data_IF_894708366717
#
_entry.id   IF_894708366717
#
_cell.length_a   1.000
_cell.length_b   1.000
_cell.length_c   1.000
_cell.angle_alpha   90.00
_cell.angle_beta   90.00
_cell.angle_gamma   90.00
#
_symmetry.space_group_name_H-M   'P 1'
#
loop_
_entity.id
_entity.type
_entity.pdbx_description
1 polymer ?
#
# COMPACT_ATOMS: atom_id res chain seq x y z
N UNK A 1 -3.95 -1.86 -41.47
CA UNK A 1 -3.73 -1.80 -43.03
C UNK A 1 -2.74 -2.49 -42.87
N UNK A 2 -3.28 -4.12 -43.72
CA UNK A 2 -2.56 -4.86 -44.59
C UNK A 2 -1.65 -4.67 -45.70
N UNK A 3 -0.98 -4.39 -46.12
CA UNK A 3 -0.09 -4.26 -47.14
C UNK A 3 0.07 -5.11 -47.43
N UNK A 4 -0.50 -5.84 -48.48
CA UNK A 4 -0.31 -6.49 -49.82
C UNK A 4 0.78 -6.50 -50.22
N UNK A 5 1.67 -8.02 -49.35
CA UNK A 5 2.75 -8.46 -50.63
C UNK A 5 2.64 -8.82 -51.51
N UNK A 6 2.59 -8.16 -52.49
CA UNK A 6 3.28 -8.26 -53.82
C UNK A 6 4.80 -9.06 -53.90
N UNK A 7 4.23 -10.44 -54.26
CA UNK A 7 5.01 -11.50 -54.74
C UNK A 7 5.60 -11.13 -56.24
N UNK A 8 6.54 -10.70 -55.74
CA UNK A 8 7.84 -10.50 -56.76
C UNK A 8 7.80 -11.70 -57.38
N UNK A 9 8.22 -11.15 -58.91
CA UNK A 9 8.48 -12.88 -59.88
C UNK A 9 9.98 -13.31 -59.10
N UNK A 10 9.44 -14.63 -58.64
CA UNK A 10 11.32 -15.35 -58.34
C UNK A 10 11.71 -15.60 -59.65
N UNK A 11 13.20 -15.29 -58.89
CA UNK A 11 13.89 -15.02 -60.02
C UNK A 11 14.29 -16.54 -59.85
N UNK A 12 13.17 -17.17 -61.60
CA UNK A 12 13.63 -18.14 -62.33
C UNK A 12 15.29 -18.91 -62.35
N UNK A 13 16.15 -19.12 -61.65
CA UNK A 13 17.22 -19.77 -61.44
C UNK A 13 17.02 -20.81 -62.90
N UNK A 14 17.40 -20.14 -63.71
CA UNK A 14 17.70 -21.35 -65.38
C UNK A 14 19.37 -22.31 -64.77
N UNK A 15 19.22 -23.17 -64.17
CA UNK A 15 20.24 -23.75 -64.89
C UNK A 15 21.05 -23.65 -65.69
N UNK A 16 22.45 -23.77 -65.63
CA UNK A 16 22.80 -23.43 -66.41
C UNK A 16 23.33 -24.61 -67.26
N UNK A 17 22.81 -24.86 -68.59
CA UNK A 17 22.22 -26.25 -69.50
C UNK A 17 23.39 -26.73 -69.51
N UNK A 18 24.11 -28.04 -69.33
CA UNK A 18 25.05 -28.53 -70.15
C UNK A 18 25.74 -27.99 -71.25
N UNK A 19 24.48 -27.83 -71.92
CA UNK A 19 24.41 -27.26 -73.39
C UNK A 19 25.12 -26.49 -73.54
N UNK A 20 25.35 -25.09 -72.21
CA UNK A 20 25.55 -23.96 -72.24
C UNK A 20 27.39 -23.86 -72.11
N UNK A 21 27.68 -25.17 -71.53
CA UNK A 21 29.19 -25.08 -71.39
C UNK A 21 29.60 -25.72 -72.52
N UNK A 22 29.17 -26.35 -72.81
CA UNK A 22 29.34 -26.87 -74.35
C UNK A 22 29.65 -26.22 -75.57
N UNK A 23 28.74 -25.37 -75.66
CA UNK A 23 28.99 -23.68 -76.24
C UNK A 23 30.49 -23.33 -76.13
N UNK A 24 31.09 -23.12 -75.46
CA UNK A 24 32.04 -22.57 -74.64
C UNK A 24 33.59 -23.61 -75.37
N UNK A 25 33.39 -24.88 -75.38
CA UNK A 25 34.60 -25.75 -75.65
C UNK A 25 34.75 -25.62 -77.44
N UNK A 26 36.49 -25.84 -77.56
CA UNK A 26 36.84 -25.64 -79.18
C UNK A 26 36.50 -27.02 -79.85
N UNK A 27 35.77 -26.65 -80.68
CA UNK A 27 34.60 -27.62 -81.77
C UNK A 27 35.41 -28.47 -82.38
N UNK A 28 36.90 -28.83 -82.42
CA UNK A 28 37.46 -29.50 -83.15
C UNK A 28 38.90 -29.91 -82.05
N UNK A 29 39.18 -31.11 -82.56
CA UNK A 29 40.62 -31.25 -81.38
C UNK A 29 41.97 -32.02 -82.67
N UNK A 30 41.71 -31.67 -84.42
CA UNK A 30 42.21 -31.62 -85.49
C UNK A 30 42.32 -30.08 -86.22
N UNK A 31 42.97 -29.67 -87.08
CA UNK A 31 43.06 -28.65 -88.30
C UNK A 31 42.66 -29.70 -89.49
N UNK A 32 41.59 -29.35 -89.87
CA UNK A 32 40.39 -30.15 -90.69
C UNK A 32 40.71 -29.19 -91.95
N UNK A 33 41.33 -28.07 -92.42
CA UNK A 33 41.47 -27.01 -93.40
C UNK A 33 43.32 -27.35 -93.62
N UNK A 34 43.58 -27.38 -95.56
CA UNK A 34 44.91 -27.61 -95.78
C UNK A 34 45.86 -26.08 -95.59
N UNK A 35 44.56 -25.22 -95.79
CA UNK A 35 45.56 -23.78 -95.26
C UNK A 35 45.51 -23.84 -94.05
N UNK A 36 44.96 -24.13 -92.70
CA UNK A 36 45.05 -24.18 -91.47
C UNK A 36 46.41 -24.94 -90.89
N UNK A 37 46.51 -26.06 -91.69
CA UNK A 37 47.38 -27.05 -91.98
C UNK A 37 49.27 -26.50 -92.23
N UNK A 38 49.00 -25.94 -93.03
CA UNK A 38 49.85 -24.67 -94.09
C UNK A 38 50.42 -23.75 -92.94
N UNK A 39 49.15 -22.84 -92.22
CA UNK A 39 49.76 -21.99 -91.42
C UNK A 39 50.07 -22.26 -90.11
N UNK A 40 50.02 -23.69 -89.54
CA UNK A 40 50.29 -24.01 -88.39
C UNK A 40 51.92 -24.61 -88.54
N UNK A 41 52.03 -25.29 -90.06
CA UNK A 41 53.46 -25.40 -90.40
C UNK A 41 54.16 -24.23 -90.52
N UNK A 42 54.07 -23.05 -91.20
CA UNK A 42 54.92 -22.28 -91.41
C UNK A 42 55.26 -21.39 -90.36
N UNK A 43 54.72 -21.76 -89.12
CA UNK A 43 55.02 -21.53 -87.77
C UNK A 43 55.67 -22.28 -87.25
N UNK A 44 55.22 -23.78 -87.04
CA UNK A 44 56.78 -24.74 -86.57
C UNK A 44 57.97 -24.08 -87.41
N UNK A 45 58.08 -24.27 -89.03
CA UNK A 45 58.79 -23.65 -89.67
C UNK A 45 59.82 -22.38 -89.30
N UNK A 46 59.06 -21.56 -88.89
CA UNK A 46 59.60 -20.37 -88.43
C UNK A 46 60.25 -20.26 -86.93
N UNK A 47 59.27 -21.16 -85.84
CA UNK A 47 59.97 -21.46 -84.78
C UNK A 47 61.54 -21.86 -85.05
N UNK A 48 62.14 -23.13 -85.69
CA UNK A 48 62.83 -24.40 -86.07
C UNK A 48 63.81 -23.14 -86.86
N UNK A 49 63.16 -21.91 -87.74
CA UNK A 49 64.80 -21.33 -88.47
C UNK A 49 65.22 -20.20 -87.39
N UNK A 50 64.32 -19.72 -86.44
CA UNK A 50 65.37 -19.06 -85.22
C UNK A 50 65.72 -20.06 -84.29
N UNK A 51 65.32 -21.13 -83.53
CA UNK A 51 66.16 -22.25 -83.06
C UNK A 51 67.52 -22.72 -84.05
N UNK A 52 67.39 -22.84 -85.38
CA UNK A 52 68.75 -22.79 -85.83
C UNK A 52 69.57 -21.52 -85.94
N UNK A 53 68.89 -20.50 -86.16
CA UNK A 53 69.73 -19.38 -86.56
C UNK A 53 70.37 -18.97 -84.82
N UNK A 54 69.70 -19.06 -83.24
CA UNK A 54 69.93 -18.83 -82.44
C UNK A 54 71.38 -19.83 -82.47
N UNK A 55 71.15 -20.88 -82.35
CA UNK A 55 72.51 -21.61 -82.52
C UNK A 55 73.94 -21.21 -83.37
N UNK A 56 73.65 -20.45 -84.08
CA UNK A 56 74.75 -20.11 -85.00
C UNK A 56 75.92 -19.23 -84.65
N UNK A 57 75.94 -18.75 -83.28
CA UNK A 57 77.15 -18.20 -83.20
C UNK A 57 78.03 -19.39 -81.96
N UNK A 58 77.53 -20.10 -81.59
CA UNK A 58 78.09 -20.87 -80.86
C UNK A 58 78.88 -21.77 -81.47
N UNK A 59 78.24 -22.33 -83.25
CA UNK A 59 79.00 -23.20 -84.37
C UNK A 59 79.77 -22.36 -85.03
N UNK A 60 79.64 -21.19 -84.57
CA UNK A 60 80.80 -20.51 -85.32
C UNK A 60 82.08 -19.99 -84.52
N UNK A 61 82.34 -20.12 -82.88
CA UNK A 61 83.24 -20.03 -82.19
C UNK A 61 83.87 -21.63 -81.81
N UNK A 62 83.15 -22.24 -82.68
CA UNK A 62 83.53 -23.79 -82.10
C UNK A 62 84.06 -24.31 -83.35
N UNK A 63 84.49 -23.38 -84.71
CA UNK A 63 84.53 -23.98 -85.83
C UNK A 63 85.70 -24.99 -86.18
N UNK A 64 86.46 -24.38 -85.62
CA UNK A 64 87.89 -25.03 -85.69
C UNK A 64 88.28 -26.31 -85.46
N UNK A 65 87.08 -26.88 -84.30
CA UNK A 65 86.69 -28.37 -83.36
C UNK A 65 86.01 -29.20 -84.67
N UNK A 66 84.57 -27.92 -85.11
CA UNK A 66 83.96 -28.97 -85.90
C UNK A 66 84.44 -28.94 -87.60
N UNK A 67 85.46 -28.19 -87.53
CA UNK A 67 85.75 -28.56 -89.09
C UNK A 67 86.24 -29.99 -89.67
N UNK A 68 86.78 -30.91 -89.12
CA UNK A 68 86.47 -32.11 -89.60
C UNK A 68 85.35 -32.75 -89.58
N UNK A 69 84.55 -32.72 -89.07
CA UNK A 69 83.20 -33.46 -89.60
C UNK A 69 82.25 -32.77 -90.56
N UNK A 70 81.86 -31.19 -90.37
CA UNK A 70 81.62 -30.92 -91.62
C UNK A 70 82.20 -30.76 -92.92
N UNK A 71 80.67 -30.96 -93.97
CA UNK A 71 81.68 -30.64 -95.63
C UNK A 71 82.29 -29.31 -95.69
N UNK A 72 83.28 -29.58 -96.71
CA UNK A 72 84.22 -28.35 -97.04
C UNK A 72 83.59 -27.34 -97.34
N UNK A 73 82.38 -27.57 -98.22
CA UNK A 73 81.89 -26.30 -98.45
C UNK A 73 80.36 -25.70 -97.25
N UNK A 74 80.31 -26.33 -96.51
CA UNK A 74 79.59 -25.57 -95.51
C UNK A 74 80.32 -25.78 -94.58
N UNK A 75 81.83 -25.84 -94.19
CA UNK A 75 82.80 -25.13 -93.66
C UNK A 75 83.27 -23.60 -94.06
N UNK A 76 83.35 -23.52 -95.34
CA UNK A 76 83.65 -22.26 -96.34
C UNK A 76 82.77 -21.43 -95.66
N UNK A 77 81.28 -21.60 -96.18
CA UNK A 77 79.86 -20.89 -95.72
C UNK A 77 79.71 -20.75 -94.22
N UNK A 78 80.50 -21.02 -93.59
CA UNK A 78 80.80 -20.88 -92.13
C UNK A 78 81.20 -20.05 -91.65
N UNK A 79 82.48 -19.82 -91.91
CA UNK A 79 83.62 -19.24 -92.27
C UNK A 79 83.75 -18.10 -92.89
N UNK A 80 82.95 -17.58 -94.14
CA UNK A 80 82.54 -16.93 -94.88
C UNK A 80 81.59 -16.16 -94.31
N UNK A 81 80.30 -16.33 -93.46
CA UNK A 81 79.66 -16.14 -92.62
C UNK A 81 79.91 -15.26 -91.25
N UNK A 82 81.39 -16.58 -91.04
CA UNK A 82 82.01 -15.08 -89.33
C UNK A 82 82.54 -14.15 -89.80
N UNK A 83 83.58 -14.21 -90.65
CA UNK A 83 83.83 -12.88 -91.31
C UNK A 83 83.07 -11.89 -91.83
N UNK A 84 81.66 -12.00 -92.07
CA UNK A 84 80.83 -11.34 -92.81
C UNK A 84 80.48 -10.95 -90.37
N UNK A 85 79.86 -11.68 -90.04
CA UNK A 85 79.39 -11.27 -88.81
C UNK A 85 80.51 -10.47 -87.68
N UNK A 86 82.08 -10.37 -87.81
CA UNK A 86 83.25 -10.13 -87.41
C UNK A 86 82.90 -8.72 -88.11
N UNK A 87 82.86 -8.23 -89.03
CA UNK A 87 82.70 -7.20 -89.79
C UNK A 87 81.94 -6.14 -89.42
N UNK A 88 80.66 -6.66 -88.86
CA UNK A 88 79.55 -5.96 -88.92
C UNK A 88 79.77 -5.85 -87.03
N UNK A 89 80.01 -6.78 -86.60
CA UNK A 89 80.19 -6.12 -85.13
C UNK A 89 81.62 -5.29 -84.75
N UNK A 90 82.65 -5.31 -85.63
CA UNK A 90 83.45 -4.23 -85.70
C UNK A 90 83.14 -2.79 -86.39
N UNK A 91 82.14 -2.76 -86.76
CA UNK A 91 81.53 -1.72 -87.14
C UNK A 91 80.29 -1.19 -85.84
N UNK A 92 80.03 -2.07 -85.34
CA UNK A 92 79.06 -1.54 -84.25
C UNK A 92 79.79 -1.32 -82.77
N UNK A 93 81.14 -1.72 -82.07
CA UNK A 93 81.62 -1.40 -81.48
C UNK A 93 82.45 0.28 -82.00
N UNK A 94 82.79 0.55 -83.21
CA UNK A 94 83.25 1.37 -83.77
C UNK A 94 82.51 2.81 -83.52
N UNK A 95 80.76 2.24 -83.76
CA UNK A 95 79.94 3.50 -83.30
C UNK A 95 79.40 3.50 -81.98
N UNK A 96 79.93 2.46 -81.21
CA UNK A 96 79.57 2.41 -79.52
C UNK A 96 80.97 3.22 -78.62
N UNK A 97 82.27 3.30 -79.57
CA UNK A 97 82.93 4.29 -79.01
C UNK A 97 83.08 5.42 -79.36
N UNK A 98 82.69 6.22 -78.87
CA UNK A 98 82.81 7.69 -78.65
C UNK A 98 84.04 8.30 -80.42
N UNK A 99 83.68 8.73 -81.21
CA UNK A 99 84.45 9.87 -81.92
C UNK A 99 83.72 10.05 -83.49
N UNK A 100 83.40 11.41 -83.95
CA UNK A 100 82.14 11.56 -84.42
C UNK A 100 82.52 11.70 -86.03
N UNK A 101 81.29 11.99 -86.70
CA UNK A 101 80.30 12.22 -87.41
C UNK A 101 81.51 12.26 -89.14
N UNK A 102 81.61 11.47 -89.82
CA UNK A 102 81.64 10.66 -91.10
C UNK A 102 80.47 10.73 -91.91
N UNK A 103 80.01 11.31 -92.87
CA UNK A 103 78.96 11.75 -93.66
C UNK A 103 77.49 10.04 -93.89
N UNK A 104 76.41 10.47 -93.10
CA UNK A 104 75.77 9.20 -92.97
C UNK A 104 74.99 8.60 -94.27
N UNK A 105 75.70 9.46 -95.07
CA UNK A 105 75.06 8.10 -96.50
C UNK A 105 76.11 6.99 -96.98
N UNK A 106 77.37 7.37 -96.97
CA UNK A 106 78.11 6.51 -97.81
C UNK A 106 78.42 4.87 -96.19
N UNK A 107 78.57 5.21 -95.21
CA UNK A 107 78.76 4.25 -94.58
C UNK A 107 77.15 3.47 -93.98
N UNK A 108 76.04 3.85 -94.44
CA UNK A 108 74.52 3.54 -94.17
C UNK A 108 74.62 2.52 -95.41
N UNK A 109 75.43 2.70 -96.80
CA UNK A 109 74.95 2.25 -97.96
C UNK A 109 75.51 1.11 -97.51
N UNK A 110 76.92 1.13 -97.14
CA UNK A 110 78.31 -0.02 -97.14
C UNK A 110 77.97 -1.07 -95.46
N UNK A 111 76.97 -0.28 -94.36
CA UNK A 111 76.11 -1.32 -94.20
C UNK A 111 75.13 -1.98 -94.57
N UNK A 112 74.57 -1.59 -95.15
CA UNK A 112 73.47 -1.96 -95.58
C UNK A 112 73.67 -3.13 -96.83
N UNK A 113 74.89 -2.70 -97.67
CA UNK A 113 75.37 -3.94 -98.19
C UNK A 113 75.95 -5.26 -97.97
N UNK A 114 76.63 -4.53 -96.40
CA UNK A 114 77.39 -6.21 -95.82
C UNK A 114 76.09 -6.62 -95.18
N UNK A 115 74.84 -6.22 -94.71
CA UNK A 115 73.86 -6.47 -94.07
C UNK A 115 73.12 -7.47 -94.88
N UNK A 116 72.77 -7.20 -96.50
CA UNK A 116 72.93 -7.80 -97.39
C UNK A 116 73.44 -8.95 -97.70
N UNK A 117 74.40 -9.05 -97.77
CA UNK A 117 75.51 -10.27 -97.72
C UNK A 117 75.38 -10.89 -96.62
N UNK A 118 75.16 -10.66 -95.58
CA UNK A 118 75.26 -11.28 -94.35
C UNK A 118 73.87 -12.15 -94.44
N UNK A 119 72.66 -11.46 -94.79
CA UNK A 119 71.38 -12.08 -94.75
C UNK A 119 71.43 -13.28 -96.29
N UNK A 120 72.47 -12.79 -97.28
CA UNK A 120 72.64 -13.92 -98.22
C UNK A 120 73.75 -15.21 -97.52
N UNK A 121 74.26 -14.99 -96.80
CA UNK A 121 75.19 -15.97 -96.62
C UNK A 121 74.54 -16.67 -95.13
N UNK A 122 73.68 -15.95 -94.66
CA UNK A 122 72.47 -16.51 -93.46
C UNK A 122 71.73 -17.82 -94.07
N UNK A 123 70.97 -16.99 -95.32
CA UNK A 123 70.25 -17.86 -96.33
C UNK A 123 70.82 -19.19 -96.79
N UNK A 124 72.11 -18.72 -97.30
CA UNK A 124 72.74 -19.94 -97.84
C UNK A 124 73.45 -21.04 -96.63
N UNK A 125 73.70 -21.17 -95.54
CA UNK A 125 74.08 -21.50 -94.22
C UNK A 125 73.01 -22.07 -93.83
N UNK A 126 71.66 -21.53 -93.82
CA UNK A 126 70.43 -22.24 -93.19
C UNK A 126 69.88 -23.06 -94.21
N UNK A 127 69.95 -22.76 -95.89
CA UNK A 127 69.64 -24.03 -96.96
C UNK A 127 70.25 -25.17 -96.90
N UNK A 128 71.84 -25.03 -96.54
CA UNK A 128 73.02 -26.25 -96.82
C UNK A 128 72.68 -27.05 -95.78
N UNK A 129 72.38 -26.11 -93.74
CA UNK A 129 71.55 -26.63 -92.70
C UNK A 129 70.58 -27.51 -93.08
N UNK A 130 69.79 -27.16 -93.71
CA UNK A 130 68.46 -27.61 -93.40
C UNK A 130 68.41 -28.78 -94.54
N UNK A 131 69.30 -28.98 -95.70
CA UNK A 131 69.05 -30.10 -96.72
C UNK A 131 69.90 -31.00 -96.40
N UNK A 132 70.76 -30.85 -94.85
CA UNK A 132 71.39 -31.92 -94.10
C UNK A 132 71.31 -32.33 -93.19
N UNK A 133 70.08 -33.13 -92.50
CA UNK A 133 68.86 -32.92 -90.92
C UNK A 133 69.84 -33.42 -90.18
N UNK A 134 71.21 -34.51 -90.67
CA UNK A 134 71.73 -35.03 -90.15
C UNK A 134 73.03 -34.35 -89.52
N UNK A 135 73.70 -33.82 -90.09
CA UNK A 135 74.85 -32.40 -89.71
C UNK A 135 73.99 -31.82 -89.28
N UNK A 136 72.64 -30.90 -89.14
CA UNK A 136 72.29 -30.29 -88.19
C UNK A 136 72.09 -30.47 -86.77
N UNK A 137 71.87 -31.88 -86.56
CA UNK A 137 71.65 -32.71 -85.70
C UNK A 137 72.62 -32.90 -84.96
N UNK A 138 74.02 -33.52 -85.56
CA UNK A 138 75.01 -33.25 -85.03
C UNK A 138 75.67 -31.74 -84.52
N UNK A 139 75.41 -30.99 -85.50
CA UNK A 139 76.10 -29.70 -85.03
C UNK A 139 75.48 -28.90 -84.04
N UNK A 140 73.78 -29.06 -83.85
CA UNK A 140 73.21 -28.87 -82.50
C UNK A 140 73.40 -29.65 -81.13
N UNK A 141 74.10 -31.06 -81.39
CA UNK A 141 74.43 -31.66 -80.60
C UNK A 141 75.90 -31.35 -79.89
N UNK A 142 76.74 -31.00 -80.66
CA UNK A 142 77.65 -30.41 -80.33
C UNK A 142 77.82 -28.77 -79.34
N UNK A 143 77.19 -28.33 -80.23
CA UNK A 143 76.39 -27.13 -79.87
C UNK A 143 75.92 -26.82 -78.07
N UNK A 144 75.05 -27.81 -78.03
CA UNK A 144 74.78 -28.05 -76.34
C UNK A 144 75.82 -28.74 -75.84
N UNK A 145 76.67 -30.14 -76.06
CA UNK A 145 77.37 -30.12 -75.40
C UNK A 145 78.47 -29.64 -75.07
N UNK A 146 79.21 -28.21 -75.52
CA UNK A 146 80.14 -27.16 -75.35
C UNK A 146 79.70 -26.16 -74.33
N UNK A 147 78.59 -26.79 -73.69
CA UNK A 147 77.30 -25.45 -72.73
C UNK A 147 77.16 -24.31 -73.27
N UNK A 148 76.42 -24.31 -74.62
CA UNK A 148 75.67 -22.84 -75.14
C UNK A 148 74.34 -22.75 -74.58
N UNK A 149 74.36 -21.89 -73.78
CA UNK A 149 72.91 -21.48 -73.33
C UNK A 149 72.54 -20.60 -74.67
N UNK A 150 71.07 -20.48 -74.84
CA UNK A 150 70.68 -19.50 -75.37
C UNK A 150 70.62 -18.30 -74.19
N UNK A 151 70.92 -16.99 -74.79
CA UNK A 151 70.44 -15.80 -74.60
C UNK A 151 69.06 -15.78 -73.87
N UNK A 152 68.10 -15.26 -72.74
CA UNK A 152 67.07 -15.29 -72.07
C UNK A 152 66.60 -14.00 -73.31
N UNK A 153 66.63 -13.44 -73.79
CA UNK A 153 65.96 -12.56 -75.36
C UNK A 153 66.11 -13.79 -76.14
N UNK A 154 66.45 -14.32 -76.54
CA UNK A 154 66.45 -15.43 -77.85
C UNK A 154 65.09 -16.41 -77.10
N UNK A 155 65.81 -16.82 -76.23
CA UNK A 155 64.25 -18.24 -75.32
C UNK A 155 63.15 -17.40 -75.40
N UNK A 156 62.87 -16.14 -74.68
CA UNK A 156 61.82 -15.22 -74.73
C UNK A 156 61.06 -15.47 -76.26
N UNK A 157 61.77 -15.06 -77.01
CA UNK A 157 61.56 -15.09 -78.52
C UNK A 157 61.07 -16.41 -79.43
N UNK A 158 61.57 -17.49 -78.80
CA UNK A 158 61.22 -18.97 -79.06
C UNK A 158 59.63 -19.18 -77.94
N UNK A 159 60.21 -18.92 -77.02
CA UNK A 159 58.85 -18.98 -76.35
C UNK A 159 57.26 -18.44 -76.92
N UNK A 160 57.91 -16.94 -77.22
CA UNK A 160 56.29 -16.11 -77.15
C UNK A 160 56.41 -16.89 -78.84
N UNK A 161 56.61 -17.49 -79.54
CA UNK A 161 56.40 -18.11 -81.04
C UNK A 161 55.80 -19.13 -81.20
N UNK A 162 56.21 -20.06 -80.10
CA UNK A 162 55.61 -21.16 -79.58
C UNK A 162 54.42 -20.71 -78.74
N UNK A 163 53.90 -20.10 -77.90
CA UNK A 163 53.00 -19.70 -77.86
C UNK A 163 51.92 -18.78 -78.36
N UNK A 164 52.42 -18.21 -79.59
CA UNK A 164 51.14 -17.93 -80.68
C UNK A 164 50.87 -18.40 -81.17
N UNK A 165 52.10 -19.95 -81.89
CA UNK A 165 51.46 -21.27 -82.78
C UNK A 165 50.22 -21.48 -82.21
N UNK A 166 50.29 -21.97 -80.54
CA UNK A 166 49.24 -22.48 -79.23
C UNK A 166 48.11 -21.42 -80.08
N UNK A 167 48.24 -20.39 -79.37
CA UNK A 167 46.65 -19.69 -79.83
C UNK A 167 46.41 -19.40 -81.16
N UNK A 168 47.00 -19.66 -82.29
CA UNK A 168 46.73 -19.80 -83.61
C UNK A 168 45.93 -20.39 -83.95
N UNK A 169 46.64 -22.23 -83.55
CA UNK A 169 45.99 -23.50 -83.25
C UNK A 169 44.33 -23.51 -83.08
N UNK A 170 44.81 -23.16 -81.40
CA UNK A 170 43.14 -23.13 -80.86
C UNK A 170 41.97 -21.78 -81.74
N UNK A 171 42.73 -21.03 -82.08
CA UNK A 171 41.79 -20.20 -82.74
C UNK A 171 41.29 -21.20 -84.19
N UNK A 172 42.24 -21.18 -84.76
CA UNK A 172 41.68 -22.27 -85.99
C UNK A 172 41.17 -23.70 -86.22
N UNK A 173 41.18 -24.19 -84.65
CA UNK A 173 40.16 -25.44 -84.45
C UNK A 173 38.62 -24.60 -84.12
N UNK A 174 38.89 -23.66 -83.94
CA UNK A 174 37.13 -22.88 -83.63
C UNK A 174 36.44 -22.53 -84.97
N UNK A 175 35.41 -23.55 -85.30
CA UNK A 175 34.81 -22.61 -86.34
C UNK A 175 34.11 -21.34 -86.16
N UNK A 176 34.15 -20.59 -86.97
CA UNK A 176 34.00 -19.35 -86.87
C UNK A 176 32.68 -19.05 -86.87
N UNK A 177 31.63 -20.15 -86.86
CA UNK A 177 29.89 -20.10 -86.30
C UNK A 177 29.95 -20.26 -85.20
N UNK A 178 30.80 -21.07 -84.64
CA UNK A 178 30.40 -21.33 -82.90
C UNK A 178 31.38 -20.52 -82.39
N UNK A 179 32.23 -19.81 -82.71
CA UNK A 179 32.94 -18.39 -82.23
C UNK A 179 32.05 -17.14 -82.23
N UNK A 180 31.48 -16.88 -82.63
CA UNK A 180 30.24 -16.26 -83.06
C UNK A 180 29.25 -16.44 -82.27
N UNK A 181 28.55 -17.48 -81.88
CA UNK A 181 27.78 -18.53 -80.94
C UNK A 181 28.21 -17.73 -79.90
N UNK A 182 29.18 -18.16 -79.37
CA UNK A 182 30.10 -18.14 -77.92
C UNK A 182 30.11 -16.40 -77.39
N UNK A 183 30.70 -15.65 -78.75
CA UNK A 183 30.19 -14.00 -78.39
C UNK A 183 29.21 -13.69 -78.20
N UNK A 184 27.63 -13.81 -78.64
CA UNK A 184 26.79 -13.99 -78.74
C UNK A 184 26.10 -14.67 -77.49
N UNK A 185 26.72 -15.61 -76.94
CA UNK A 185 26.19 -15.97 -75.63
C UNK A 185 26.84 -15.67 -73.98
N UNK A 186 28.07 -14.92 -74.28
CA UNK A 186 28.46 -14.52 -73.48
C UNK A 186 28.30 -12.87 -72.85
N UNK A 187 27.82 -12.01 -74.81
CA UNK A 187 27.22 -11.10 -74.38
C UNK A 187 25.77 -10.91 -73.92
N UNK A 188 24.73 -12.19 -73.96
CA UNK A 188 24.22 -12.56 -73.51
C UNK A 188 23.84 -12.37 -72.11
N UNK A 189 25.03 -13.31 -71.25
CA UNK A 189 25.22 -13.62 -69.97
C UNK A 189 25.75 -12.14 -69.66
N UNK A 190 26.41 -11.29 -69.96
CA UNK A 190 26.77 -9.83 -69.78
C UNK A 190 25.51 -9.29 -69.12
N UNK A 191 24.90 -9.13 -70.20
CA UNK A 191 23.54 -8.52 -70.22
C UNK A 191 22.37 -8.52 -68.95
N UNK A 192 22.58 -10.39 -68.70
CA UNK A 192 21.43 -10.92 -67.85
C UNK A 192 22.54 -10.38 -66.58
N UNK A 193 23.60 -10.54 -66.17
CA UNK A 193 24.73 -10.11 -64.77
C UNK A 193 24.47 -8.49 -64.98
N UNK A 194 24.45 -7.61 -65.56
CA UNK A 194 23.90 -6.63 -65.47
C UNK A 194 22.87 -6.44 -64.92
N UNK A 195 21.39 -7.24 -65.55
CA UNK A 195 20.26 -6.48 -65.00
C UNK A 195 20.29 -7.46 -63.81
N UNK A 196 20.88 -8.50 -63.26
CA UNK A 196 20.75 -9.09 -62.24
C UNK A 196 21.69 -8.16 -60.86
N UNK A 197 22.54 -7.34 -61.71
CA UNK A 197 23.28 -6.27 -60.38
C UNK A 197 22.27 -5.15 -60.33
N UNK A 198 21.41 -4.81 -61.12
CA UNK A 198 20.42 -3.50 -61.08
C UNK A 198 19.37 -4.47 -60.07
N UNK A 199 19.10 -5.43 -59.89
CA UNK A 199 17.79 -6.16 -59.02
C UNK A 199 18.48 -6.19 -57.84
N UNK A 200 19.66 -6.99 -57.79
CA UNK A 200 20.54 -6.75 -56.32
C UNK A 200 20.65 -5.52 -56.07
N UNK A 201 20.99 -4.61 -56.54
CA UNK A 201 21.19 -3.46 -55.98
C UNK A 201 19.83 -2.32 -55.33
N UNK A 202 18.68 -2.59 -55.66
CA UNK A 202 17.61 -2.62 -55.70
C UNK A 202 16.62 -3.22 -54.67
N UNK A 203 17.00 -3.99 -54.89
CA UNK A 203 16.77 -5.08 -53.02
C UNK A 203 17.56 -4.73 -52.32
N UNK A 204 18.72 -4.82 -52.77
CA UNK A 204 19.15 -3.79 -51.15
C UNK A 204 18.83 -3.17 -50.89
N UNK A 205 18.98 -1.53 -51.36
CA UNK A 205 17.94 -0.98 -51.05
C UNK A 205 16.76 -0.92 -50.56
N UNK A 206 16.02 -2.05 -51.21
CA UNK A 206 14.47 -1.88 -50.11
C UNK A 206 14.72 -2.63 -48.76
N UNK A 207 15.67 -3.58 -48.69
CA UNK A 207 16.00 -3.63 -47.40
C UNK A 207 16.68 -2.78 -47.00
N UNK A 208 17.72 -1.64 -47.21
CA UNK A 208 17.83 -0.93 -46.53
C UNK A 208 16.70 0.35 -46.24
N UNK A 209 16.33 0.59 -46.74
CA UNK A 209 14.49 1.35 -46.39
C UNK A 209 13.98 0.47 -45.14
N UNK A 210 13.31 -0.76 -45.55
CA UNK A 210 12.46 -1.13 -44.61
C UNK A 210 13.24 -1.55 -42.95
N UNK A 211 14.46 -1.83 -43.05
CA UNK A 211 15.73 -1.94 -41.72
C UNK A 211 15.50 -0.24 -41.16
N UNK A 212 15.64 0.70 -42.03
CA UNK A 212 15.39 2.00 -41.47
C UNK A 212 14.71 2.38 -40.79
N UNK A 213 13.55 2.62 -41.87
CA UNK A 213 11.98 2.20 -41.08
C UNK A 213 11.84 1.84 -39.88
N UNK A 214 12.10 0.10 -39.61
CA UNK A 214 11.83 -0.68 -38.27
C UNK A 214 12.65 0.38 -37.18
N UNK A 215 13.80 0.50 -37.54
CA UNK A 215 14.69 1.00 -36.69
C UNK A 215 14.14 3.14 -35.86
N UNK A 216 13.47 3.58 -36.96
CA UNK A 216 12.82 4.61 -36.52
C UNK A 216 11.34 4.22 -35.49
N UNK A 217 10.96 3.44 -35.72
CA UNK A 217 9.53 2.86 -35.07
C UNK A 217 10.07 2.24 -33.86
N UNK A 218 11.30 1.50 -33.67
CA UNK A 218 12.13 1.12 -32.59
C UNK A 218 12.74 2.09 -31.53
N UNK A 219 12.75 3.58 -31.83
CA UNK A 219 13.22 4.36 -32.04
C UNK A 219 12.25 5.33 -31.43
N UNK A 220 11.07 5.58 -31.74
CA UNK A 220 9.73 5.92 -31.66
C UNK A 220 9.04 5.17 -30.49
N UNK A 221 8.90 3.70 -30.06
CA UNK A 221 8.18 3.27 -29.24
C UNK A 221 9.01 3.04 -27.92
N UNK A 222 10.73 3.32 -27.76
CA UNK A 222 11.52 3.09 -27.26
C UNK A 222 11.64 4.57 -26.33
N UNK A 223 10.95 5.90 -27.11
CA UNK A 223 10.80 6.79 -26.49
C UNK A 223 9.39 6.94 -26.01
N UNK A 224 8.72 6.39 -26.28
CA UNK A 224 7.22 6.31 -25.62
C UNK A 224 7.55 5.72 -24.10
N UNK A 225 8.03 4.40 -24.46
CA UNK A 225 8.35 3.54 -23.30
C UNK A 225 8.74 4.54 -22.38
N UNK A 226 10.33 5.38 -22.25
CA UNK A 226 10.67 6.22 -21.35
C UNK A 226 9.63 6.95 -20.92
N UNK A 227 9.16 7.80 -21.43
CA UNK A 227 7.81 8.59 -21.23
C UNK A 227 6.78 8.14 -20.13
N UNK A 228 6.05 6.67 -20.30
CA UNK A 228 5.32 6.21 -19.27
C UNK A 228 6.23 5.56 -18.45
N UNK A 229 7.46 5.21 -18.46
CA UNK A 229 8.01 4.72 -16.99
C UNK A 229 7.94 6.00 -16.35
N UNK A 230 8.75 7.48 -17.07
CA UNK A 230 8.94 8.17 -16.10
C UNK A 230 7.94 8.71 -15.72
N UNK A 231 6.63 8.95 -16.42
CA UNK A 231 5.13 9.16 -15.98
C UNK A 231 4.41 8.27 -14.52
N UNK A 232 5.08 6.99 -14.77
CA UNK A 232 4.63 5.22 -13.67
C UNK A 232 4.99 6.19 -13.00
N UNK A 233 6.78 5.50 -12.67
CA UNK A 233 7.54 6.73 -11.68
C UNK A 233 6.98 7.64 -10.48
N UNK A 234 6.52 9.21 -11.41
CA UNK A 234 6.26 10.02 -11.07
C UNK A 234 4.72 10.05 -10.08
N UNK A 235 4.00 9.23 -10.90
CA UNK A 235 2.36 8.86 -10.44
C UNK A 235 2.48 7.60 -9.17
N UNK A 236 3.46 6.76 -9.01
CA UNK A 236 3.56 5.88 -8.01
C UNK A 236 4.24 6.87 -6.69
N UNK A 237 5.30 7.58 -6.51
CA UNK A 237 5.86 9.07 -6.28
C UNK A 237 4.43 9.85 -5.25
N UNK A 238 4.04 10.39 -5.75
CA UNK A 238 2.79 11.00 -5.49
C UNK A 238 1.46 10.03 -4.84
N UNK A 239 1.09 8.98 -5.38
CA UNK A 239 0.34 7.91 -4.67
C UNK A 239 1.31 7.75 -3.37
N UNK A 240 2.62 7.30 -3.02
CA UNK A 240 2.63 6.93 -1.61
C UNK A 240 2.80 8.32 -0.96
N UNK A 241 3.20 9.34 -1.54
CA UNK A 241 3.38 10.85 -0.31
C UNK A 241 2.15 10.83 -0.25
N UNK A 242 1.06 10.52 -0.64
CA UNK A 242 -0.50 11.02 -0.14
C UNK A 242 -0.95 10.06 0.36
N UNK A 243 -0.74 8.60 0.18
CA UNK A 243 -0.55 7.77 1.59
C UNK A 243 0.03 7.89 2.71
N UNK A 244 1.19 8.25 2.38
CA UNK A 244 2.33 8.63 3.86
C UNK A 244 1.47 9.87 4.92
N UNK A 245 1.15 10.87 3.93
CA UNK A 245 0.54 11.92 4.48
C UNK A 245 -1.02 11.81 4.96
N UNK A 246 -2.07 10.66 4.69
CA UNK A 246 -3.12 10.75 5.49
C UNK A 246 -2.82 9.45 6.14
N UNK A 247 -2.16 8.77 6.37
CA UNK A 247 -1.39 8.16 7.90
C UNK A 247 -0.80 8.53 8.90
N UNK A 248 -0.52 9.82 8.13
CA UNK A 248 0.32 10.70 9.11
C UNK A 248 -0.59 11.74 10.06
N UNK A 249 -1.79 12.14 9.09
CA UNK A 249 -2.32 12.96 9.70
C UNK A 249 -3.82 12.20 10.65
N UNK A 250 -4.19 10.89 9.74
CA UNK A 250 -4.85 9.91 11.17
C UNK A 250 -4.14 9.17 12.33
N UNK A 251 -3.20 9.28 12.26
CA UNK A 251 -2.04 9.21 13.28
C UNK A 251 -2.21 9.98 14.52
N UNK A 252 -1.88 11.60 13.80
CA UNK A 252 -2.03 13.01 14.83
C UNK A 252 -3.51 12.87 15.04
N UNK A 253 -4.47 13.04 14.42
CA UNK A 253 -6.26 12.73 14.84
C UNK A 253 -5.86 11.60 15.79
N UNK A 254 -5.95 10.35 15.70
CA UNK A 254 -6.14 9.07 16.53
C UNK A 254 -5.68 9.73 17.86
N UNK A 255 -4.34 10.71 18.02
CA UNK A 255 -3.38 10.58 19.16
C UNK A 255 -3.77 11.81 19.85
N UNK A 256 -4.80 12.88 18.96
CA UNK A 256 -5.73 13.95 19.55
C UNK A 256 -6.83 13.46 20.12
N UNK A 257 -7.62 12.21 19.59
CA UNK A 257 -8.46 11.90 19.70
C UNK A 257 -8.35 10.97 21.26
N UNK A 258 -7.48 10.31 21.70
CA UNK A 258 -7.32 9.21 22.49
C UNK A 258 -6.76 10.54 23.70
N UNK A 259 -5.93 11.58 23.84
CA UNK A 259 -6.13 12.48 24.75
C UNK A 259 -6.90 13.00 25.09
N UNK A 260 -8.10 13.37 24.17
CA UNK A 260 -9.39 14.26 24.49
C UNK A 260 -10.09 12.89 25.39
N UNK A 261 -10.12 11.85 24.97
CA UNK A 261 -11.10 10.69 25.69
C UNK A 261 -10.33 11.02 26.80
N UNK A 262 -9.16 10.81 27.10
CA UNK A 262 -8.15 10.20 28.33
C UNK A 262 -8.63 11.42 29.02
N UNK A 263 -8.70 12.47 28.88
CA UNK A 263 -9.36 13.61 29.54
C UNK A 263 -10.39 14.12 29.89
N UNK A 264 -11.36 13.42 29.45
CA UNK A 264 -13.10 13.42 29.44
C UNK A 264 -13.30 12.21 30.36
N UNK A 265 -12.35 11.08 30.78
CA UNK A 265 -12.65 9.83 31.38
C UNK A 265 -12.08 10.37 32.50
N UNK A 266 -10.61 10.91 32.65
CA UNK A 266 -10.20 11.79 34.04
C UNK A 266 -11.33 12.65 34.88
N UNK A 267 -11.63 13.67 33.91
CA UNK A 267 -12.91 14.51 34.44
C UNK A 267 -14.31 13.88 35.07
N UNK A 268 -14.66 12.70 34.61
CA UNK A 268 -15.86 12.33 34.61
C UNK A 268 -15.61 11.23 36.20
N UNK A 269 -14.48 10.95 36.07
CA UNK A 269 -13.90 9.81 37.47
C UNK A 269 -13.88 10.42 38.17
N UNK A 270 -13.37 11.91 38.15
CA UNK A 270 -13.20 13.04 39.38
C UNK A 270 -14.31 13.34 39.74
N UNK A 271 -15.53 13.77 39.05
CA UNK A 271 -16.93 14.13 39.21
C UNK A 271 -17.91 12.74 40.12
N UNK A 272 -17.19 11.52 39.31
CA UNK A 272 -17.94 10.53 39.94
C UNK A 272 -17.57 10.40 41.82
N UNK A 273 -16.08 10.20 41.52
CA UNK A 273 -15.36 10.30 42.88
C UNK A 273 -15.86 11.81 44.46
N UNK A 274 -16.05 12.75 43.28
CA UNK A 274 -16.57 14.10 44.15
C UNK A 274 -17.98 13.59 45.04
N UNK A 275 -18.53 13.25 43.44
CA UNK A 275 -20.37 12.39 44.08
C UNK A 275 -20.37 11.59 45.33
N UNK A 276 -19.43 10.29 44.97
CA UNK A 276 -19.45 9.52 46.17
C UNK A 276 -18.77 10.06 47.83
N UNK A 277 -18.07 10.65 47.96
CA UNK A 277 -17.83 11.74 48.87
C UNK A 277 -19.01 12.78 49.18
N UNK A 278 -19.30 13.32 48.29
CA UNK A 278 -21.10 14.01 48.94
C UNK A 278 -22.04 13.32 49.33
N UNK A 279 -22.17 12.35 48.52
CA UNK A 279 -23.04 11.22 49.29
C UNK A 279 -23.02 10.80 50.74
N UNK A 280 -21.37 10.45 50.93
CA UNK A 280 -21.48 9.85 52.27
C UNK A 280 -21.04 10.82 53.26
N UNK A 281 -21.14 11.93 53.02
CA UNK A 281 -21.01 13.37 53.87
C UNK A 281 -22.64 13.40 53.82
N UNK A 282 -23.36 13.62 53.26
CA UNK A 282 -25.05 13.52 53.62
C UNK A 282 -25.42 12.40 54.40
N UNK A 283 -25.22 10.89 54.20
CA UNK A 283 -25.83 10.27 54.95
C UNK A 283 -25.64 10.05 56.37
N UNK A 284 -24.03 10.42 56.73
CA UNK A 284 -23.87 10.82 58.09
C UNK A 284 -24.51 11.75 58.40
N UNK A 285 -24.70 12.81 58.03
CA UNK A 285 -25.35 14.19 58.43
C UNK A 285 -26.66 14.01 58.52
N UNK A 286 -27.37 12.91 57.61
CA UNK A 286 -28.87 12.75 58.08
C UNK A 286 -29.10 10.98 59.05
N UNK A 287 -28.23 10.53 59.33
CA UNK A 287 -27.81 9.91 60.21
C UNK A 287 -27.99 10.36 61.62
N UNK A 288 -26.76 11.61 61.73
CA UNK A 288 -26.59 12.49 63.20
C UNK A 288 -27.53 13.28 63.10
N UNK A 289 -28.45 13.81 62.27
CA UNK A 289 -29.25 14.46 62.49
C UNK A 289 -31.00 13.85 63.30
N UNK A 290 -31.07 12.98 62.07
CA UNK A 290 -32.31 11.88 62.84
C UNK A 290 -31.39 11.40 63.99
N UNK A 291 -31.07 10.77 64.63
CA UNK A 291 -30.27 9.96 65.99
C UNK A 291 -30.78 10.80 66.74
N UNK A 292 -30.05 12.06 66.52
CA UNK A 292 -30.47 13.76 67.36
C UNK A 292 -32.12 13.85 67.40
N UNK A 293 -32.58 13.86 66.27
CA UNK A 293 -34.40 14.00 66.91
C UNK A 293 -34.86 12.96 67.63
N UNK A 294 -34.31 11.03 66.91
CA UNK A 294 -35.02 10.11 68.37
C UNK A 294 -34.33 10.22 69.65
N UNK A 295 -33.55 10.38 69.85
CA UNK A 295 -32.85 11.31 71.23
C UNK A 295 -33.98 12.33 72.40
N UNK A 296 -34.35 12.99 71.13
CA UNK A 296 -35.02 14.73 71.53
C UNK A 296 -36.54 14.29 71.57
N UNK A 297 -37.30 13.24 70.55
CA UNK A 297 -38.03 12.69 70.65
C UNK A 297 -38.20 11.77 72.31
N UNK A 298 -37.33 11.01 72.30
CA UNK A 298 -37.11 9.74 73.22
C UNK A 298 -37.39 10.81 74.67
N UNK A 299 -36.86 11.60 74.94
CA UNK A 299 -36.73 12.73 76.21
C UNK A 299 -38.22 13.44 76.46
N UNK A 300 -38.78 13.93 75.24
CA UNK A 300 -40.12 14.33 75.40
C UNK A 300 -41.30 13.20 75.83
N UNK A 301 -40.85 12.02 75.42
CA UNK A 301 -41.66 10.57 75.07
C UNK A 301 -41.79 10.61 77.12
N UNK A 302 -40.65 10.39 77.77
CA UNK A 302 -39.94 10.22 79.11
C UNK A 302 -40.71 11.00 79.73
N UNK A 303 -40.66 12.43 79.45
CA UNK A 303 -41.26 13.72 80.26
C UNK A 303 -42.88 13.69 80.33
N UNK A 304 -43.64 13.37 79.33
CA UNK A 304 -44.85 12.41 78.89
C UNK A 304 -45.57 11.91 79.81
N UNK A 305 -44.57 10.63 79.67
CA UNK A 305 -44.93 9.22 80.65
C UNK A 305 -44.87 9.85 82.78
N UNK A 306 -43.48 10.62 82.48
CA UNK A 306 -43.35 11.13 84.21
C UNK A 306 -44.29 12.12 85.06
N UNK A 307 -45.29 12.66 83.32
CA UNK A 307 -46.29 13.73 83.86
C UNK A 307 -47.73 13.12 84.01
N UNK A 308 -48.24 11.73 83.32
CA UNK A 308 -48.86 11.10 83.39
C UNK A 308 -48.85 10.63 84.46
N UNK A 309 -47.95 9.63 85.13
CA UNK A 309 -47.79 9.02 86.44
C UNK A 309 -47.86 9.97 87.61
N UNK A 310 -47.48 11.49 87.16
CA UNK A 310 -47.95 12.19 88.47
C UNK A 310 -49.47 12.44 88.49
N UNK A 311 -49.96 12.60 87.47
CA UNK A 311 -50.87 13.13 87.35
C UNK A 311 -51.93 11.87 87.92
N UNK A 312 -51.55 10.59 87.52
CA UNK A 312 -52.57 9.13 87.68
C UNK A 312 -51.89 9.30 89.44
N UNK A 313 -50.82 9.11 90.04
CA UNK A 313 -50.65 9.72 91.42
C UNK A 313 -51.96 10.52 92.15
N UNK A 314 -51.37 11.88 91.39
CA UNK A 314 -52.43 13.21 92.25
C UNK A 314 -53.91 12.90 92.03
N UNK A 315 -54.61 12.13 90.85
CA UNK A 315 -55.68 11.70 91.22
C UNK A 315 -56.10 10.74 91.74
N UNK A 316 -55.32 9.80 92.37
CA UNK A 316 -55.60 8.70 92.79
C UNK A 316 -55.74 8.74 94.57
N UNK A 317 -54.54 9.97 94.71
CA UNK A 317 -54.60 10.41 95.83
C UNK A 317 -55.62 11.42 96.30
N UNK A 318 -56.35 12.15 95.38
CA UNK A 318 -57.65 12.61 95.84
C UNK A 318 -58.80 12.04 95.16
N UNK A 319 -58.80 10.87 95.01
CA UNK A 319 -59.50 10.12 94.89
C UNK A 319 -60.10 9.47 96.25
N UNK A 320 -58.96 8.68 96.17
CA UNK A 320 -58.67 8.28 98.39
C UNK A 320 -59.30 9.32 99.09
N UNK A 321 -58.52 10.45 98.87
CA UNK A 321 -59.61 11.78 99.87
C UNK A 321 -60.93 11.95 99.86
N UNK A 322 -61.61 11.53 98.66
CA UNK A 322 -62.89 11.95 98.38
C UNK A 322 -63.66 10.68 99.08
N UNK A 323 -62.94 9.56 99.29
CA UNK A 323 -64.03 8.25 99.41
C UNK A 323 -63.94 8.18 101.32
N UNK A 324 -62.56 9.12 101.73
CA UNK A 324 -62.49 9.02 102.93
C UNK A 324 -63.59 10.16 103.84
N UNK A 325 -63.58 11.04 102.89
CA UNK A 325 -64.65 12.22 103.73
C UNK A 325 -65.87 11.82 103.13
N UNK A 326 -66.34 10.85 101.84
CA UNK A 326 -67.10 10.58 101.72
C UNK A 326 -67.85 9.47 102.60
N UNK A 327 -66.86 8.85 103.11
CA UNK A 327 -67.45 7.69 104.33
C UNK A 327 -67.42 8.35 105.77
N UNK A 328 -66.65 9.33 105.81
CA UNK A 328 -66.90 10.05 107.21
C UNK A 328 -68.43 10.70 107.22
N UNK A 329 -68.36 11.55 105.96
CA UNK A 329 -69.97 12.01 106.17
C UNK A 329 -71.19 11.37 105.62
N UNK A 330 -71.03 9.69 105.68
CA UNK A 330 -72.02 9.02 106.04
C UNK A 330 -72.17 8.25 107.04
N UNK A 331 -70.98 8.14 107.89
CA UNK A 331 -71.10 8.26 109.36
C UNK A 331 -71.91 9.53 109.82
N UNK A 332 -71.72 10.68 109.55
CA UNK A 332 -71.72 11.57 110.07
C UNK A 332 -73.12 11.79 109.74
N UNK A 333 -73.84 11.35 108.64
CA UNK A 333 -75.28 11.38 108.26
C UNK A 333 -76.19 10.08 109.35
N UNK A 334 -75.00 9.12 109.53
CA UNK A 334 -75.86 7.92 110.10
C UNK A 334 -76.01 8.40 111.94
N UNK A 335 -75.10 9.34 111.93
CA UNK A 335 -75.12 10.08 113.75
C UNK A 335 -76.45 10.75 113.87
N UNK A 336 -76.22 11.39 112.64
CA UNK A 336 -77.51 12.57 112.39
C UNK A 336 -78.98 12.21 112.61
N UNK A 337 -79.50 11.09 111.69
CA UNK A 337 -80.27 10.16 111.71
C UNK A 337 -80.85 9.11 113.13
N UNK A 338 -79.66 9.04 113.60
CA UNK A 338 -80.03 8.08 115.13
C UNK A 338 -80.50 9.63 116.02
N UNK A 339 -79.74 10.68 116.04
CA UNK A 339 -79.88 11.93 116.96
C UNK A 339 -81.44 12.52 117.05
N UNK A 340 -81.77 12.62 115.36
CA UNK A 340 -83.04 13.13 114.93
C UNK A 340 -84.04 12.42 115.79
N UNK A 341 -83.88 10.97 115.50
CA UNK A 341 -84.46 9.75 115.72
C UNK A 341 -84.99 9.99 117.76
N UNK A 342 -83.86 10.19 118.05
CA UNK A 342 -83.56 10.41 119.69
C UNK A 342 -84.81 11.62 119.99
N UNK A 343 -84.15 13.19 119.30
CA UNK A 343 -84.88 14.39 119.66
C UNK A 343 -86.47 14.12 119.51
N UNK A 344 -86.90 13.32 118.44
CA UNK A 344 -88.24 12.92 117.94
C UNK A 344 -88.60 12.15 119.30
N UNK A 345 -88.11 11.61 119.96
CA UNK A 345 -88.38 11.08 120.93
C UNK A 345 -88.95 11.42 122.19
N UNK A 346 -87.66 12.68 122.46
CA UNK A 346 -88.12 13.41 123.17
C UNK A 346 -88.97 15.10 122.92
N UNK A 347 -89.30 15.13 121.87
CA UNK A 347 -90.06 15.65 121.46
C UNK A 347 -91.33 15.60 121.85
N UNK A 348 -92.02 14.29 121.31
CA UNK A 348 -93.18 13.26 122.21
C UNK A 348 -93.02 13.40 123.57
N UNK A 349 -91.94 12.87 124.38
CA UNK A 349 -92.05 13.18 126.07
C UNK A 349 -92.29 14.76 126.56
N UNK A 350 -92.21 15.32 125.58
CA UNK A 350 -91.89 16.96 125.82
C UNK A 350 -93.71 17.16 125.77
N UNK A 351 -94.17 17.06 124.68
CA UNK A 351 -95.70 16.90 124.44
C UNK A 351 -96.46 16.18 125.32
N UNK A 352 -96.43 15.28 125.55
CA UNK A 352 -96.96 14.50 126.86
C UNK A 352 -96.71 15.23 128.21
N UNK A 353 -95.70 15.79 128.71
CA UNK A 353 -95.51 16.02 129.78
C UNK A 353 -96.24 17.79 129.93
N UNK A 354 -96.20 18.40 128.80
CA UNK A 354 -96.98 19.36 128.33
C UNK A 354 -98.30 19.11 128.49
N UNK A 355 -98.99 18.45 127.89
CA UNK A 355 -99.95 17.94 128.22
C UNK A 355 -100.96 17.50 129.47
N UNK A 356 -99.93 16.75 130.29
CA UNK A 356 -100.33 16.98 131.68
C UNK A 356 -100.31 18.11 132.68
N UNK A 357 -99.68 18.72 132.35
CA UNK A 357 -99.19 19.90 132.95
C UNK A 357 -100.86 20.55 132.72
N UNK A 358 -101.17 20.73 131.40
CA UNK A 358 -102.14 21.31 131.09
C UNK A 358 -103.52 20.77 131.40
N UNK A 359 -103.52 19.31 132.26
CA UNK A 359 -104.46 18.54 132.41
C UNK A 359 -104.86 18.52 133.76
N UNK A 360 -103.63 19.03 134.92
CA UNK A 360 -103.05 19.13 136.18
C UNK A 360 -103.77 20.34 136.33
N UNK A 361 -103.28 21.35 135.81
CA UNK A 361 -103.64 23.25 135.66
C UNK A 361 -104.96 23.21 135.50
N UNK A 362 -105.77 22.28 134.39
CA UNK A 362 -107.24 22.20 134.38
C UNK A 362 -107.73 21.82 135.76
N UNK A 363 -107.46 20.73 136.39
CA UNK A 363 -108.26 19.89 137.61
C UNK A 363 -107.68 21.00 138.64
N UNK A 364 -106.83 21.79 138.95
CA UNK A 364 -106.49 23.12 140.06
C UNK A 364 -107.80 24.24 139.58
N UNK A 365 -107.74 24.44 138.48
CA UNK A 365 -108.72 25.67 137.91
C UNK A 365 -109.98 25.31 138.41
N UNK A 366 -110.13 23.89 138.29
CA UNK A 366 -111.63 23.40 138.69
C UNK A 366 -111.76 23.58 139.97
N UNK A 367 -110.16 22.33 140.95
CA UNK A 367 -110.51 22.35 142.03
C UNK A 367 -110.83 23.68 143.12
N UNK A 368 -109.83 25.30 142.55
CA UNK A 368 -110.39 26.60 142.83
C UNK A 368 -111.87 26.98 142.65
N UNK A 369 -112.63 26.67 141.60
CA UNK A 369 -114.16 27.05 141.10
C UNK A 369 -114.91 25.92 142.13
N UNK A 370 -114.52 25.27 142.27
CA UNK A 370 -115.16 24.49 143.67
C UNK A 370 -115.25 24.63 145.33
N UNK A 371 -113.74 24.91 145.45
CA UNK A 371 -113.79 25.56 146.53
C UNK A 371 -114.09 27.00 146.74
N UNK A 372 -114.19 28.21 145.51
CA UNK A 372 -114.62 29.31 145.71
C UNK A 372 -116.33 28.99 145.70
N UNK A 373 -117.45 27.88 145.12
CA UNK A 373 -118.67 28.18 145.41
C UNK A 373 -118.46 27.68 146.90
N UNK A 374 -117.86 26.42 147.52
CA UNK A 374 -118.03 26.33 148.25
C UNK A 374 -118.01 27.65 149.62
N UNK A 375 -116.86 28.59 149.15
CA UNK A 375 -116.53 29.57 150.12
C UNK A 375 -117.39 30.61 150.23
N UNK A 376 -118.03 30.54 149.29
CA UNK A 376 -119.47 31.29 148.99
C UNK A 376 -120.86 30.97 149.65
N UNK A 377 -120.77 29.90 149.34
CA UNK A 377 -122.05 29.27 150.17
C UNK A 377 -121.81 29.47 151.80
N UNK A 378 -120.56 29.44 152.90
CA UNK A 378 -119.94 29.70 153.88
C UNK A 378 -120.15 31.34 153.98
N UNK A 379 -119.69 32.03 153.59
CA UNK A 379 -120.53 33.42 153.80
C UNK A 379 -121.42 34.00 153.55
N UNK A 380 -122.26 32.93 153.07
CA UNK A 380 -123.85 33.41 153.10
C UNK A 380 -124.54 32.69 154.23
N UNK A 381 -123.57 31.81 154.80
CA UNK A 381 -124.20 31.59 155.85
C UNK A 381 -123.91 32.14 156.98
N UNK A 382 -122.21 32.22 157.29
CA UNK A 382 -121.74 33.73 158.02
C UNK A 382 -122.77 34.87 158.25
N UNK A 383 -123.18 35.24 156.75
CA UNK A 383 -123.68 36.99 156.93
C UNK A 383 -124.72 36.55 157.54
N UNK A 384 -125.91 35.70 157.39
CA UNK A 384 -127.41 35.43 158.06
C UNK A 384 -126.75 35.10 159.00
N UNK A 385 -126.08 34.17 159.99
CA UNK A 385 -125.68 34.66 161.32
C UNK A 385 -125.40 35.73 161.81
N UNK A 386 -124.54 36.13 161.36
CA UNK A 386 -124.27 37.52 161.90
C UNK A 386 -125.55 38.42 162.25
N UNK A 387 -126.35 38.31 161.00
CA UNK A 387 -127.39 39.63 160.73
C UNK A 387 -128.58 38.70 161.90
N UNK A 388 -128.36 37.32 162.37
CA UNK A 388 -129.16 36.97 163.29
C UNK A 388 -128.87 37.73 164.76
N UNK A 389 -127.64 37.98 164.90
CA UNK A 389 -126.89 37.72 166.16
C UNK A 389 -127.14 39.14 166.54
N UNK A 390 -127.06 40.55 165.57
CA UNK A 390 -127.51 42.06 166.00
C UNK A 390 -128.70 42.55 165.96
N UNK A 391 -129.77 41.56 165.47
CA UNK A 391 -131.11 41.74 165.80
C UNK A 391 -131.83 41.34 167.15
N UNK A 392 -131.33 40.81 168.11
CA UNK A 392 -131.03 40.08 169.05
C UNK A 392 -130.74 41.56 170.38
N UNK A 393 -130.07 42.31 169.86
CA UNK A 393 -129.24 42.93 170.96
C UNK A 393 -130.06 44.45 171.06
N UNK A 394 -131.47 44.96 170.87
CA UNK A 394 -131.97 45.80 170.55
C UNK A 394 -133.08 46.41 171.37
N UNK A 395 -133.19 45.60 172.38
CA UNK A 395 -134.47 45.41 173.48
C UNK A 395 -134.63 44.91 175.13
N UNK A 396 -134.93 46.54 175.67
CA UNK A 396 -134.89 46.26 177.52
C UNK A 396 -135.44 47.99 177.82
N UNK A 397 -136.56 47.95 178.51
CA UNK A 397 -136.22 48.03 179.79
C UNK A 397 -136.89 46.89 180.70
N UNK A 398 -135.49 45.73 181.00
CA UNK A 398 -136.37 44.47 181.47
C UNK A 398 -135.15 44.11 182.54
N UNK A 399 -135.28 44.18 183.26
CA UNK A 399 -134.31 43.11 184.68
C UNK A 399 -134.68 41.66 184.41
N UNK A 400 -133.19 41.62 184.20
CA UNK A 400 -132.91 40.35 185.57
C UNK A 400 -131.25 39.98 184.43
N UNK A 401 -130.26 39.82 185.69
CA UNK A 401 -129.11 38.98 186.14
C UNK A 401 -128.21 38.71 184.93
N UNK A 402 -126.82 38.16 185.54
CA UNK A 402 -125.94 37.82 185.93
C UNK A 402 -125.35 38.02 184.46
N UNK A 403 -123.71 38.37 184.95
CA UNK A 403 -122.34 38.25 184.96
C UNK A 403 -121.76 37.17 183.87
N UNK A 404 -120.41 37.76 182.97
CA UNK A 404 -119.40 36.92 182.33
C UNK A 404 -118.87 38.13 181.45
N UNK A 405 -117.52 38.81 181.65
CA UNK A 405 -116.36 37.93 181.88
C UNK A 405 -116.18 37.00 180.92
N UNK A 406 -115.52 36.61 179.69
CA UNK A 406 -113.57 37.05 180.08
C UNK A 406 -112.93 37.30 178.62
N UNK A 407 -111.67 38.11 178.72
CA UNK A 407 -110.40 37.47 178.86
C UNK A 407 -109.64 37.20 177.42
N UNK A 408 -108.92 36.75 176.39
CA UNK A 408 -107.12 37.05 176.87
C UNK A 408 -106.28 36.16 176.16
N UNK A 409 -105.12 36.59 175.36
CA UNK A 409 -104.44 35.39 175.19
C UNK A 409 -103.42 35.49 173.60
N UNK A 410 -102.87 36.37 173.73
CA UNK A 410 -100.97 35.62 174.08
C UNK A 410 -100.51 34.52 173.61
N UNK A 411 -99.74 34.52 172.47
CA UNK A 411 -98.71 33.85 172.19
C UNK A 411 -98.83 33.26 171.09
N UNK A 412 -98.12 32.53 169.83
CA UNK A 412 -96.47 32.74 170.47
C UNK A 412 -95.78 32.01 168.74
N UNK A 413 -94.63 32.50 168.42
CA UNK A 413 -93.37 31.41 167.62
C UNK A 413 -93.79 29.96 166.80
N UNK A 414 -93.55 30.31 165.55
CA UNK A 414 -92.93 28.80 165.17
C UNK A 414 -92.37 28.92 163.65
N UNK A 415 -91.12 28.28 163.71
CA UNK A 415 -90.22 28.18 162.36
C UNK A 415 -90.97 28.42 161.08
#
# INVERSE_FOLDING_TARGET
MSAEVKNSPDPTLRPISEDAMEILEPSQNKLCSPEAQRFAGVMEDCVRQVEIVAMLPAVLRNLDHLSHSLDDELCLSLRGHGLLVERLDGLEDAQTSQAPAGGPSEERHSRADLERDLQASLRDVLRQLRARPATLGFVMAEAEAAGWELSEGTQCLIGGLRGLRGVLVERLLAAPAKERQQARYVQELSLRHAANLELLASLEEKKAAATRERDAKMLEKDAMISKLESSLQQQEKSSRDLVLRTQQDAEKQSLSDSKAWEAKLTRLQAEVDRLKVRLSSLVTENYETETAMRKKRRRVETEVENWIQKYDADVGEKQAELDEVGAAAEEEKQELRELEEVYGLLAEEFDQIMAERELKEEEQREELRQLGLKTDGAVVIQAWWRGHCVRRELMEPSNSKKKQQPKKGKGKKGK
#
